data_IF_829897064448
#
_entry.id   IF_829897064448
#
_cell.length_a   1.000
_cell.length_b   1.000
_cell.length_c   1.000
_cell.angle_alpha   90.00
_cell.angle_beta   90.00
_cell.angle_gamma   90.00
#
_symmetry.space_group_name_H-M   'P 1'
#
loop_
_entity.id
_entity.type
_entity.pdbx_description
1 polymer ?
#
# COMPACT_ATOMS: atom_id res chain seq x y z
N UNK A 1 -3.57 -8.27 -26.57
CA UNK A 1 -3.31 -8.11 -25.19
C UNK A 1 -3.78 -9.02 -24.86
N UNK A 2 -2.62 -10.12 -24.32
CA UNK A 2 -3.26 -11.02 -23.06
C UNK A 2 -4.16 -9.81 -21.60
N UNK A 3 -5.35 -10.47 -20.85
CA UNK A 3 -6.05 -9.95 -20.19
C UNK A 3 -4.96 -10.15 -18.25
N UNK A 4 -5.02 -8.94 -17.96
CA UNK A 4 -4.30 -9.43 -16.49
C UNK A 4 -4.46 -10.83 -15.71
N UNK A 5 -6.04 -11.20 -15.66
CA UNK A 5 -6.50 -12.42 -15.61
C UNK A 5 -5.14 -14.07 -16.02
N UNK A 6 -5.18 -13.40 -17.22
CA UNK A 6 -4.23 -14.50 -18.17
C UNK A 6 -2.84 -14.46 -17.97
N UNK A 7 -2.70 -13.61 -17.50
CA UNK A 7 -1.08 -13.14 -17.11
C UNK A 7 -0.89 -13.57 -15.91
N UNK A 8 -1.52 -13.73 -14.72
CA UNK A 8 -1.59 -14.56 -13.48
C UNK A 8 -1.63 -15.58 -13.53
N UNK A 9 -2.03 -16.02 -14.84
CA UNK A 9 -1.72 -17.85 -15.08
C UNK A 9 -0.82 -18.64 -15.09
N UNK A 10 0.01 -17.42 -15.97
CA UNK A 10 1.40 -17.92 -16.54
C UNK A 10 2.21 -17.92 -15.60
N UNK A 11 2.98 -18.87 -15.21
CA UNK A 11 4.41 -19.35 -14.28
C UNK A 11 5.63 -18.44 -14.99
N UNK A 12 5.53 -17.77 -16.45
CA UNK A 12 6.59 -16.84 -16.75
C UNK A 12 6.67 -16.02 -16.64
N UNK A 13 5.38 -15.24 -16.62
CA UNK A 13 5.09 -14.00 -16.67
C UNK A 13 5.75 -13.06 -15.38
N UNK A 14 5.91 -12.18 -15.79
CA UNK A 14 6.84 -10.97 -13.82
C UNK A 14 6.39 -10.09 -14.41
N UNK A 15 5.41 -9.49 -13.32
CA UNK A 15 4.46 -8.44 -13.78
C UNK A 15 4.90 -7.44 -12.90
N UNK A 16 5.86 -7.08 -12.05
CA UNK A 16 6.34 -5.56 -11.12
C UNK A 16 7.44 -6.66 -10.30
N UNK A 17 7.39 -5.51 -9.79
CA UNK A 17 9.32 -5.47 -8.47
C UNK A 17 8.25 -5.42 -7.28
N UNK A 18 8.71 -6.67 -6.05
CA UNK A 18 8.40 -6.22 -4.73
C UNK A 18 9.50 -5.13 -4.29
N UNK A 19 8.19 -4.54 -2.84
CA UNK A 19 9.02 -3.60 -2.63
C UNK A 19 8.34 -3.96 -0.97
N UNK A 20 10.01 -3.99 -0.27
CA UNK A 20 10.93 -2.78 -0.30
C UNK A 20 12.38 -3.83 -1.31
N UNK A 21 12.88 -3.42 -1.69
CA UNK A 21 13.81 -4.21 -3.00
C UNK A 21 14.56 -5.62 -2.18
N UNK A 22 13.95 -6.62 -2.47
CA UNK A 22 15.09 -7.21 -1.86
C UNK A 22 16.07 -8.19 -3.15
N UNK A 23 16.91 -8.92 -2.53
CA UNK A 23 18.14 -9.72 -3.82
C UNK A 23 17.19 -11.14 -3.68
N UNK A 24 16.37 -11.44 -4.69
CA UNK A 24 16.20 -13.14 -4.69
C UNK A 24 17.12 -14.02 -5.44
N UNK A 25 17.18 -15.39 -5.92
CA UNK A 25 17.66 -16.18 -5.89
C UNK A 25 17.95 -16.54 -7.20
N UNK A 26 17.15 -16.32 -8.44
CA UNK A 26 17.00 -15.98 -9.25
C UNK A 26 17.42 -14.80 -10.33
N UNK A 27 17.71 -13.74 -9.72
CA UNK A 27 18.18 -12.15 -9.77
C UNK A 27 18.82 -11.36 -8.93
N UNK A 28 19.07 -10.19 -9.57
CA UNK A 28 19.06 -8.86 -8.70
C UNK A 28 17.74 -8.25 -7.60
N UNK A 29 16.71 -8.42 -8.04
CA UNK A 29 15.54 -7.99 -7.73
C UNK A 29 14.11 -9.38 -7.40
N UNK A 30 13.86 -8.97 -6.39
CA UNK A 30 12.35 -9.80 -6.73
C UNK A 30 11.56 -9.35 -6.85
N UNK A 31 10.69 -10.16 -7.53
CA UNK A 31 9.64 -9.72 -8.98
C UNK A 31 8.57 -10.76 -8.37
N UNK A 32 7.52 -10.03 -8.78
CA UNK A 32 5.94 -10.35 -8.26
C UNK A 32 5.54 -11.23 -9.22
N UNK A 33 4.41 -12.27 -9.26
CA UNK A 33 3.97 -12.98 -10.39
C UNK A 33 2.81 -12.87 -10.86
N UNK A 34 1.82 -12.09 -9.42
CA UNK A 34 0.54 -12.01 -9.70
C UNK A 34 -0.35 -10.32 -9.40
N UNK A 35 -0.89 -10.19 -10.17
CA UNK A 35 -1.43 -8.83 -10.11
C UNK A 35 -2.14 -8.57 -8.78
N UNK A 36 -2.65 -9.30 -7.86
CA UNK A 36 -2.46 -9.06 -6.32
C UNK A 36 -1.94 -8.42 -5.82
N UNK A 37 -0.78 -9.37 -5.75
CA UNK A 37 0.58 -9.49 -5.00
C UNK A 37 1.12 -7.96 -5.49
N UNK A 38 1.28 -7.67 -6.70
CA UNK A 38 1.86 -5.99 -7.29
C UNK A 38 0.81 -5.41 -6.77
N UNK A 39 -0.68 -5.44 -6.75
CA UNK A 39 -1.62 -4.37 -6.71
C UNK A 39 -1.19 -3.62 -4.96
N UNK A 40 -0.68 -5.03 -3.98
CA UNK A 40 0.12 -4.36 -2.79
C UNK A 40 1.24 -3.71 -2.67
N UNK A 41 2.14 -4.10 -3.66
CA UNK A 41 3.50 -2.87 -3.48
C UNK A 41 3.03 -1.53 -4.24
N UNK A 42 1.75 -1.36 -4.92
CA UNK A 42 1.38 0.04 -5.80
C UNK A 42 0.77 0.33 -4.83
N UNK A 43 0.01 -0.17 -3.65
CA UNK A 43 -0.80 0.68 -2.28
C UNK A 43 0.42 1.16 -1.58
N UNK A 44 1.34 0.30 -1.14
CA UNK A 44 2.64 0.77 -0.06
C UNK A 44 3.07 1.67 -0.77
N UNK A 45 3.56 1.71 -2.48
CA UNK A 45 4.50 2.92 -3.17
C UNK A 45 3.27 4.59 -3.16
N UNK A 46 2.36 3.98 -3.30
CA UNK A 46 1.83 5.34 -3.60
C UNK A 46 1.26 6.18 -2.08
N UNK A 47 1.29 5.08 -1.02
CA UNK A 47 0.37 5.85 0.38
C UNK A 47 1.49 6.00 1.28
N UNK A 48 3.24 5.46 0.78
CA UNK A 48 4.07 5.90 1.91
C UNK A 48 5.15 7.20 0.87
N UNK A 49 4.51 7.83 -0.65
CA UNK A 49 5.03 8.65 -0.86
C UNK A 49 3.57 9.93 -0.49
N UNK A 50 4.74 11.21 0.51
CA UNK A 50 4.47 12.45 0.28
C UNK A 50 3.44 13.14 -0.79
N UNK A 51 2.37 13.84 -0.90
CA UNK A 51 2.26 14.25 -2.29
C UNK A 51 3.33 15.84 -2.36
N UNK A 52 3.89 15.74 -3.16
CA UNK A 52 5.02 16.82 -3.62
C UNK A 52 6.54 16.24 -3.68
N UNK A 53 6.73 15.07 -3.16
CA UNK A 53 7.71 13.98 -3.11
C UNK A 53 8.57 14.09 -4.71
N UNK A 54 7.96 13.43 -5.85
CA UNK A 54 7.86 13.57 -6.92
C UNK A 54 8.29 14.64 -8.21
N UNK A 55 9.04 14.98 -8.14
CA UNK A 55 9.81 16.03 -9.15
C UNK A 55 8.95 16.05 -10.27
N UNK A 56 8.83 15.27 -11.15
CA UNK A 56 7.62 14.56 -12.25
C UNK A 56 6.91 14.76 -11.96
N UNK A 57 6.20 14.24 -10.97
CA UNK A 57 4.22 14.05 -10.56
C UNK A 57 3.94 14.73 -9.21
N UNK A 58 3.92 16.05 -8.77
CA UNK A 58 4.07 16.15 -7.27
C UNK A 58 2.70 15.79 -6.91
N UNK A 59 1.46 15.60 -7.57
CA UNK A 59 0.12 15.49 -6.89
C UNK A 59 -0.22 13.68 -6.82
N UNK A 60 1.41 12.93 -7.00
CA UNK A 60 1.45 11.25 -6.90
C UNK A 60 1.54 11.30 -5.29
N UNK A 61 1.00 10.47 -4.68
CA UNK A 61 1.13 9.82 -2.98
C UNK A 61 0.17 10.47 -2.25
N UNK A 62 0.48 10.64 -1.25
CA UNK A 62 -1.01 10.57 -0.16
C UNK A 62 -0.54 11.95 1.01
N UNK A 63 -0.93 12.29 1.81
CA UNK A 63 -0.85 13.35 3.01
C UNK A 63 -1.24 12.04 4.12
N UNK A 64 -0.72 11.21 4.55
CA UNK A 64 -1.39 10.29 5.06
C UNK A 64 -0.19 10.13 6.35
N UNK A 65 0.92 10.67 6.16
CA UNK A 65 1.88 10.73 7.10
C UNK A 65 1.47 11.91 7.66
N UNK A 66 1.29 12.92 7.34
CA UNK A 66 1.06 14.11 8.20
C UNK A 66 -0.21 14.14 8.90
N UNK A 67 -1.26 13.42 8.40
CA UNK A 67 -2.74 13.05 9.21
C UNK A 67 -2.13 12.48 10.33
N UNK A 68 -1.57 11.51 10.35
CA UNK A 68 -1.14 10.05 11.07
C UNK A 68 -0.34 10.93 12.76
N UNK A 69 0.48 12.20 12.41
CA UNK A 69 1.31 12.77 13.01
C UNK A 69 0.28 14.38 14.03
N UNK A 70 -0.73 14.38 13.36
CA UNK A 70 -1.58 15.61 13.94
C UNK A 70 -1.92 14.81 15.38
N UNK A 71 -2.70 15.59 16.12
CA UNK A 71 -2.89 15.58 17.56
C UNK A 71 -4.62 14.81 17.42
N UNK A 72 -4.67 13.66 18.33
CA UNK A 72 -5.99 12.39 17.69
C UNK A 72 -6.93 13.59 18.18
N UNK A 73 -8.07 13.34 17.53
CA UNK A 73 -9.55 13.64 17.28
C UNK A 73 -10.33 12.60 16.47
N UNK A 74 -11.61 12.49 17.58
CA UNK A 74 -12.28 11.65 16.83
C UNK A 74 -12.86 11.39 15.40
N UNK A 75 -12.28 13.19 14.86
CA UNK A 75 -12.70 13.04 13.33
C UNK A 75 -11.36 12.38 12.42
N UNK A 76 -10.60 12.35 12.91
CA UNK A 76 -8.87 12.19 12.64
C UNK A 76 -8.98 10.66 11.62
N UNK A 77 -9.83 9.62 12.32
CA UNK A 77 -10.12 8.45 11.61
C UNK A 77 -10.78 8.62 10.62
N UNK A 78 -11.66 9.11 10.50
CA UNK A 78 -11.92 9.21 9.11
C UNK A 78 -11.73 10.41 7.97
N UNK A 79 -11.20 11.45 8.67
CA UNK A 79 -9.90 12.04 7.45
C UNK A 79 -9.07 10.97 7.13
N UNK A 80 -8.32 10.26 7.77
CA UNK A 80 -7.58 9.09 7.17
C UNK A 80 -8.03 8.41 6.38
N UNK A 81 -9.04 7.71 6.45
CA UNK A 81 -10.08 6.60 5.38
C UNK A 81 -10.55 7.36 4.34
N UNK A 82 -10.59 8.89 4.50
CA UNK A 82 -11.12 9.72 3.26
C UNK A 82 -9.75 9.88 2.13
N UNK A 83 -8.58 10.52 3.21
CA UNK A 83 -7.33 10.56 1.67
C UNK A 83 -7.07 9.31 1.63
N UNK A 84 -6.46 8.00 2.06
CA UNK A 84 -6.52 6.78 1.09
C UNK A 84 -7.60 6.62 0.27
N UNK A 85 -9.09 6.28 0.51
CA UNK A 85 -10.27 6.46 -0.64
C UNK A 85 -9.74 7.64 -1.55
N UNK A 86 -9.70 8.66 -1.64
CA UNK A 86 -8.89 9.56 -2.62
C UNK A 86 -8.12 9.22 -3.60
N UNK A 87 -6.79 8.63 -2.45
CA UNK A 87 -5.42 8.77 -3.01
C UNK A 87 -5.20 7.90 -4.07
N UNK A 88 -6.40 6.43 -3.46
CA UNK A 88 -6.32 5.30 -4.29
C UNK A 88 -7.21 5.38 -5.90
N UNK A 89 -8.80 6.25 -5.42
CA UNK A 89 -9.54 6.13 -6.47
C UNK A 89 -8.71 6.81 -7.49
N UNK A 90 -7.73 7.82 -7.39
CA UNK A 90 -6.96 8.70 -8.21
C UNK A 90 -5.88 7.92 -8.69
N UNK A 91 -5.37 7.05 -8.49
CA UNK A 91 -3.99 6.53 -9.10
C UNK A 91 -4.22 4.67 -9.37
N UNK A 92 -5.11 4.07 -8.39
CA UNK A 92 -5.56 2.62 -8.23
C UNK A 92 -7.17 2.30 -8.27
N UNK A 93 -7.44 3.03 -9.64
CA UNK A 93 -9.12 3.10 -9.26
C UNK A 93 -9.35 1.08 -9.86
N UNK A 94 -8.91 0.30 -10.31
CA UNK A 94 -8.75 -1.65 -10.20
C UNK A 94 -8.86 -2.15 -8.70
N UNK A 95 -8.50 -1.11 -8.16
CA UNK A 95 -8.34 -1.84 -6.41
C UNK A 95 -9.63 -1.02 -6.08
N UNK A 96 -10.06 -1.83 -4.74
CA UNK A 96 -11.58 -1.59 -4.31
C UNK A 96 -10.93 -2.13 -2.61
N UNK A 97 -11.12 -0.87 -2.00
CA UNK A 97 -10.66 -0.93 -0.15
C UNK A 97 -12.12 -1.85 0.30
N UNK A 98 -11.82 -2.50 0.98
CA UNK A 98 -12.75 -3.31 1.89
C UNK A 98 -13.30 -3.30 3.14
N UNK A 99 -11.61 -2.69 4.00
CA UNK A 99 -11.56 -2.23 5.31
C UNK A 99 -10.14 -1.51 5.52
N UNK A 100 -10.27 -0.21 6.50
CA UNK A 100 -9.21 0.27 6.58
C UNK A 100 -9.34 0.53 8.31
N UNK A 101 -7.93 -0.06 9.16
CA UNK A 101 -8.02 -0.16 10.59
C UNK A 101 -6.59 0.74 10.64
N UNK A 102 -6.98 1.13 11.66
CA UNK A 102 -5.98 2.13 12.59
C UNK A 102 -5.73 1.92 14.00
N UNK A 103 -4.22 1.40 14.28
CA UNK A 103 -3.99 0.63 15.51
C UNK A 103 -2.57 1.41 16.34
N UNK A 104 -3.08 1.94 17.17
CA UNK A 104 -1.73 2.62 17.92
C UNK A 104 -1.37 1.53 18.39
N UNK A 105 -0.03 1.71 18.78
CA UNK A 105 0.92 0.65 19.58
C UNK A 105 0.57 1.28 20.85
N UNK A 106 0.23 0.95 22.07
CA UNK A 106 0.30 1.48 23.26
C UNK A 106 1.48 1.29 23.66
N UNK A 107 2.32 0.54 23.25
CA UNK A 107 3.83 -0.08 23.48
C UNK A 107 4.95 1.26 23.40
N UNK A 108 4.16 1.89 21.70
CA UNK A 108 5.06 3.02 21.33
C UNK A 108 4.51 3.58 20.77
N UNK A 109 4.16 5.34 21.46
CA UNK A 109 3.01 6.05 21.32
C UNK A 109 3.71 6.83 19.58
N UNK A 110 4.53 6.55 19.54
CA UNK A 110 5.52 7.10 18.15
C UNK A 110 5.20 6.22 17.25
N UNK A 111 4.34 5.06 17.40
CA UNK A 111 4.45 3.97 16.28
C UNK A 111 2.62 4.28 15.84
N UNK A 112 2.38 4.15 14.65
CA UNK A 112 0.86 4.20 14.46
C UNK A 112 0.86 2.82 13.24
N UNK A 113 -0.08 1.82 13.46
CA UNK A 113 -0.14 0.72 11.97
C UNK A 113 -1.58 1.24 11.37
N UNK A 114 -1.50 1.21 10.20
CA UNK A 114 -2.58 1.10 9.02
C UNK A 114 -2.68 -0.24 8.42
N UNK A 115 -3.60 -0.91 8.87
CA UNK A 115 -4.02 -2.20 8.31
C UNK A 115 -5.36 -1.64 7.02
N UNK A 116 -4.87 -2.47 6.15
CA UNK A 116 -5.97 -2.60 4.81
C UNK A 116 -6.50 -3.39 3.71
N UNK A 117 -7.35 -3.40 3.62
CA UNK A 117 -7.80 -4.96 3.30
C UNK A 117 -8.26 -4.46 1.70
N UNK A 118 -7.96 -5.02 0.97
CA UNK A 118 -8.47 -4.88 -0.54
C UNK A 118 -8.66 -5.83 -1.58
N UNK A 119 -9.61 -5.45 -2.47
CA UNK A 119 -9.42 -6.88 -3.26
C UNK A 119 -9.33 -6.10 -5.18
N UNK A 120 -9.66 -7.11 -5.97
CA UNK A 120 -9.15 -6.05 -7.21
C UNK A 120 -10.67 -6.20 -7.99
N UNK A 121 -11.40 -5.32 -8.65
CA UNK A 121 -12.24 -5.31 -9.21
C UNK A 121 -12.54 -6.12 -10.24
N UNK A 122 -12.08 -7.10 -10.78
CA UNK A 122 -12.22 -8.15 -11.20
C UNK A 122 -12.47 -9.61 -10.72
N UNK A 123 -11.79 -9.59 -9.44
CA UNK A 123 -11.32 -10.43 -8.49
C UNK A 123 -11.96 -10.19 -7.31
N UNK A 124 -13.28 -9.46 -6.98
CA UNK A 124 -13.64 -9.73 -5.88
C UNK A 124 -13.81 -10.79 -4.82
N UNK A 125 -13.84 -11.70 -4.91
CA UNK A 125 -13.51 -12.98 -4.23
C UNK A 125 -12.01 -13.42 -3.65
N UNK A 126 -11.00 -12.83 -4.21
CA UNK A 126 -9.92 -12.95 -3.48
C UNK A 126 -9.99 -11.05 -2.95
N UNK A 127 -9.06 -11.62 -1.12
CA UNK A 127 -8.86 -10.37 -0.80
C UNK A 127 -7.12 -10.93 -0.58
N UNK A 128 -6.82 -9.42 -0.32
CA UNK A 128 -5.00 -9.21 0.19
C UNK A 128 -4.89 -8.14 1.23
N UNK A 129 -4.51 -7.91 2.16
CA UNK A 129 -3.63 -7.08 3.45
C UNK A 129 -2.29 -6.66 3.49
N UNK A 130 -3.02 -5.34 3.71
CA UNK A 130 -1.14 -4.74 4.13
C UNK A 130 -1.27 -3.99 5.05
N UNK A 131 -0.17 -4.10 5.74
CA UNK A 131 0.09 -3.37 7.09
C UNK A 131 0.99 -2.79 6.53
N UNK A 132 0.89 -0.61 7.04
CA UNK A 132 1.59 -0.18 6.97
C UNK A 132 1.73 0.81 8.27
N UNK A 133 3.50 0.21 8.58
CA UNK A 133 4.12 1.44 10.02
C UNK A 133 4.31 2.51 9.89
N UNK A 134 4.03 3.83 10.27
CA UNK A 134 4.25 4.53 10.53
C UNK A 134 5.24 5.18 11.48
N UNK A 135 6.33 5.34 12.01
CA UNK A 135 7.20 6.01 12.79
C UNK A 135 7.78 7.03 13.06
N UNK A 136 7.16 7.95 13.74
CA UNK A 136 7.95 9.27 13.92
C UNK A 136 8.71 9.43 14.06
N UNK A 137 9.64 8.64 15.05
CA UNK A 137 11.04 9.08 15.23
C UNK A 137 12.29 9.11 14.35
N UNK A 138 11.83 7.98 13.21
CA UNK A 138 13.15 7.90 12.40
C UNK A 138 12.72 8.29 10.96
N UNK A 139 11.55 8.83 10.83
CA UNK A 139 10.82 8.78 9.99
C UNK A 139 10.84 7.53 9.07
N UNK A 140 11.23 6.85 9.11
CA UNK A 140 10.96 5.08 8.75
C UNK A 140 9.40 4.75 8.62
N UNK A 141 9.18 4.39 7.40
CA UNK A 141 8.06 3.28 7.03
C UNK A 141 8.54 2.20 6.64
N UNK A 142 8.03 1.35 7.01
CA UNK A 142 8.17 -0.48 6.99
C UNK A 142 6.99 -0.59 6.73
N UNK A 143 6.28 -1.52 5.37
CA UNK A 143 5.54 -2.26 5.10
C UNK A 143 5.84 -3.68 5.53
N UNK A 144 5.06 -4.14 6.14
CA UNK A 144 5.63 -5.71 6.59
C UNK A 144 4.17 -6.16 5.72
N UNK A 145 4.57 -6.78 5.18
CA UNK A 145 3.94 -7.91 4.06
C UNK A 145 2.94 -9.22 4.96
N UNK A 146 2.41 -9.59 5.58
CA UNK A 146 1.96 -10.56 6.14
C UNK A 146 1.49 -11.52 4.74
N UNK A 147 2.88 -12.57 4.57
CA UNK A 147 2.98 -13.17 3.70
C UNK A 147 2.40 -14.79 4.20
N UNK A 148 2.00 -15.26 3.18
CA UNK A 148 1.08 -16.46 3.15
C UNK A 148 1.76 -16.98 2.59
#
# INVERSE_FOLDING_TARGET
MPSARENDLNPDVRIGLKLPFTRDRAGLFGTTENTLEQSGHNIKNLLLTAKGERVMQPDFGSNLRTLLFEQYTEDLTDRIKEEIQEAMSTWLPYIVISSVSIIEDETNPNQTKVDLDFSLNYEKNRFDSITLNFDNTTGTTNGTDSGY
#
